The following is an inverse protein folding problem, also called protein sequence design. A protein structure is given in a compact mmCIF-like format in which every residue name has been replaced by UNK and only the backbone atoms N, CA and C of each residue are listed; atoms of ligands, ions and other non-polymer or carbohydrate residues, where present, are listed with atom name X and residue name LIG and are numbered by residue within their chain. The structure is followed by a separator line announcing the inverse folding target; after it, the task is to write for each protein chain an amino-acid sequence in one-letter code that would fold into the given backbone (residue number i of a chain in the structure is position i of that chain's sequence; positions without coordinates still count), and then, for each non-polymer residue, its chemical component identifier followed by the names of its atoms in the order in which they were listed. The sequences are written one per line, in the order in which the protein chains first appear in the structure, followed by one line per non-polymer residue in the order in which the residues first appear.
data_IF_477432411468
#
_entry.id   IF_477432411468
#
_cell.length_a   1.000
_cell.length_b   1.000
_cell.length_c   1.000
_cell.angle_alpha   90.00
_cell.angle_beta   90.00
_cell.angle_gamma   90.00
#
_symmetry.space_group_name_H-M   'P 1'
#
loop_
_entity.id
_entity.type
_entity.pdbx_description
1 polymer ?
#
# COMPACT_ATOMS: atom_id res chain seq x y z
N UNK A 1 -4.18 -7.59 13.27
CA UNK A 1 -3.89 -7.00 14.58
C UNK A 1 -2.54 -5.75 13.82
N UNK A 2 -1.66 -6.12 13.04
CA UNK A 2 -0.76 -5.17 12.51
C UNK A 2 -1.54 -4.01 11.90
N UNK A 3 -2.27 -4.11 11.35
CA UNK A 3 -3.41 -2.98 10.46
C UNK A 3 -3.95 -1.99 11.54
N UNK A 4 -4.50 -2.87 12.85
CA UNK A 4 -5.02 -1.57 13.69
C UNK A 4 -3.64 -1.26 14.80
N UNK A 5 -2.67 -1.66 14.80
CA UNK A 5 -1.83 -0.60 15.23
C UNK A 5 -1.45 0.12 14.33
N UNK A 6 -1.22 0.01 13.04
CA UNK A 6 -1.11 0.75 11.83
C UNK A 6 -1.57 2.03 12.15
N UNK A 7 -3.05 1.97 11.74
CA UNK A 7 -4.07 2.89 11.73
C UNK A 7 -3.82 3.71 13.00
N UNK A 8 -3.46 2.94 14.12
CA UNK A 8 -3.70 4.07 15.16
C UNK A 8 -2.24 4.86 15.33
N UNK A 9 -0.76 3.41 14.67
CA UNK A 9 0.12 5.13 14.43
C UNK A 9 -0.04 6.00 13.80
N UNK A 10 -1.13 6.07 12.56
CA UNK A 10 -1.46 7.53 11.84
C UNK A 10 -2.33 8.33 12.59
N UNK A 11 -3.16 7.92 13.44
CA UNK A 11 -3.71 8.59 14.45
C UNK A 11 -2.76 9.27 15.14
N UNK A 12 -2.18 8.74 16.03
CA UNK A 12 -1.20 9.30 16.74
C UNK A 12 -0.19 10.01 15.94
N UNK A 13 0.37 9.81 15.19
CA UNK A 13 1.10 10.63 14.74
C UNK A 13 0.58 12.26 13.67
N UNK A 14 -0.52 12.02 12.94
CA UNK A 14 -1.37 12.75 12.67
C UNK A 14 -1.79 14.06 13.85
N UNK A 15 -2.05 13.79 14.78
CA UNK A 15 -2.73 14.46 16.01
C UNK A 15 -1.33 14.92 16.83
N UNK A 16 -0.34 14.29 17.16
CA UNK A 16 0.98 14.71 17.38
C UNK A 16 2.10 15.46 16.37
N UNK A 17 1.49 15.81 15.10
CA UNK A 17 2.23 16.48 14.29
C UNK A 17 1.56 17.97 14.81
N UNK A 18 0.51 17.96 14.96
CA UNK A 18 -0.48 19.60 15.25
C UNK A 18 -0.79 20.14 14.05
N UNK A 19 -0.37 19.75 12.78
CA UNK A 19 -0.90 20.14 11.43
C UNK A 19 -2.35 19.96 11.37
N UNK A 20 -2.84 19.25 12.11
CA UNK A 20 -4.25 19.18 11.63
C UNK A 20 -5.61 19.41 12.76
N UNK A 21 -6.07 20.08 13.20
CA UNK A 21 -6.92 20.41 14.16
C UNK A 21 -8.12 18.87 14.35
N UNK A 22 -7.70 17.93 14.12
CA UNK A 22 -8.28 16.35 13.48
C UNK A 22 -8.69 16.07 15.61
N UNK A 23 -9.36 15.85 16.26
CA UNK A 23 -9.58 15.60 17.93
C UNK A 23 -9.37 14.17 17.77
N UNK A 24 -8.19 13.90 18.50
CA UNK A 24 -8.17 12.40 18.70
C UNK A 24 -9.16 11.70 18.62
N UNK A 25 -9.87 11.75 19.52
CA UNK A 25 -11.01 10.44 19.83
C UNK A 25 -11.94 10.61 18.53
N UNK A 26 -12.09 11.67 17.77
CA UNK A 26 -13.09 11.58 16.37
C UNK A 26 -12.43 11.12 15.56
N UNK A 27 -11.35 10.80 15.44
CA UNK A 27 -10.34 10.72 14.35
C UNK A 27 -10.01 9.23 14.14
N UNK A 28 -9.56 8.77 15.52
CA UNK A 28 -9.71 7.05 15.94
C UNK A 28 -10.88 6.58 15.68
N UNK A 29 -12.39 7.36 16.37
CA UNK A 29 -13.79 6.50 16.06
C UNK A 29 -13.79 6.76 14.66
N UNK A 30 -13.55 6.98 13.79
CA UNK A 30 -13.44 7.10 12.43
C UNK A 30 -12.80 6.34 11.86
N UNK A 31 -11.20 5.87 11.58
CA UNK A 31 -10.09 5.55 11.26
C UNK A 31 -10.06 3.70 11.83
N UNK A 32 -10.83 3.65 13.09
CA UNK A 32 -9.82 2.16 13.47
C UNK A 32 -11.20 1.14 13.01
N UNK A 33 -12.39 2.04 13.06
CA UNK A 33 -13.29 0.98 12.27
C UNK A 33 -13.35 0.21 10.73
N UNK A 34 -12.81 1.22 10.11
CA UNK A 34 -12.62 0.91 8.69
C UNK A 34 -11.09 0.34 8.41
N UNK A 35 -10.47 0.60 9.13
CA UNK A 35 -9.21 -0.31 9.24
C UNK A 35 -9.44 -1.85 9.66
N UNK A 36 -10.64 -1.93 10.09
CA UNK A 36 -10.99 -3.55 11.45
C UNK A 36 -11.68 -4.37 10.01
N UNK A 37 -12.80 -3.43 9.49
CA UNK A 37 -12.77 -4.66 8.48
C UNK A 37 -12.43 -4.60 6.88
N UNK A 38 -11.06 -3.58 7.08
CA UNK A 38 -9.90 -3.99 5.75
C UNK A 38 -9.43 -5.08 6.50
N UNK A 39 -8.68 -4.80 7.37
CA UNK A 39 -7.99 -5.89 8.25
C UNK A 39 -8.50 -7.43 8.40
N UNK A 40 -9.69 -7.48 8.48
CA UNK A 40 -10.57 -8.31 8.39
C UNK A 40 -10.50 -8.74 6.65
N UNK A 41 -11.08 -8.50 6.13
CA UNK A 41 -10.98 -8.92 4.41
C UNK A 41 -9.36 -9.32 4.11
N UNK A 42 -8.59 -8.54 4.67
CA UNK A 42 -6.87 -8.91 4.61
C UNK A 42 -6.62 -10.14 4.67
N UNK A 43 -6.90 -10.31 6.36
CA UNK A 43 -6.86 -11.18 7.04
C UNK A 43 -6.96 -12.80 6.38
N UNK A 44 -7.97 -13.03 6.10
CA UNK A 44 -8.82 -14.17 5.15
C UNK A 44 -8.48 -13.95 3.86
N UNK A 45 -7.82 -12.92 2.98
CA UNK A 45 -7.38 -12.92 1.82
C UNK A 45 -5.74 -13.82 1.82
N UNK A 46 -5.32 -13.14 3.28
CA UNK A 46 -3.68 -13.80 3.46
C UNK A 46 -4.12 -15.10 4.12
N UNK A 47 -4.94 -15.38 4.41
CA UNK A 47 -4.75 -17.14 5.14
C UNK A 47 -5.59 -18.13 4.06
N UNK A 48 -6.01 -17.03 3.04
CA UNK A 48 -6.77 -17.84 1.31
C UNK A 48 -5.25 -18.48 0.79
N UNK A 49 -4.31 -17.53 1.05
CA UNK A 49 -3.08 -17.76 -0.23
C UNK A 49 -2.17 -18.84 1.03
N UNK A 50 -1.90 -18.27 2.38
CA UNK A 50 -1.35 -19.92 3.24
C UNK A 50 -1.67 -20.64 2.96
N UNK A 51 -3.43 -20.73 3.04
CA UNK A 51 -3.70 -22.24 3.13
C UNK A 51 -3.57 -22.55 1.38
N UNK A 52 -3.62 -21.72 0.53
CA UNK A 52 -3.35 -22.26 -0.96
C UNK A 52 -2.07 -23.08 -1.13
N UNK A 53 -0.41 -22.31 -0.72
CA UNK A 53 0.46 -22.36 -0.46
C UNK A 53 0.93 -23.62 0.71
N UNK A 54 0.31 -24.09 1.44
CA UNK A 54 0.17 -25.00 1.77
C UNK A 54 -0.46 -25.95 1.70
N UNK A 55 -1.29 -26.41 0.66
CA UNK A 55 -1.99 -27.29 -0.08
C UNK A 55 -0.81 -27.74 -1.51
N UNK A 56 -0.86 -26.85 -2.20
CA UNK A 56 0.11 -27.01 -2.93
C UNK A 56 1.18 -27.53 -3.08
N UNK A 57 1.87 -27.17 -1.89
CA UNK A 57 2.79 -27.59 -1.18
C UNK A 57 3.71 -27.92 0.11
N UNK A 58 2.98 -28.80 1.21
CA UNK A 58 3.00 -28.99 2.20
C UNK A 58 4.36 -28.86 2.92
N UNK A 59 5.37 -29.46 1.71
CA UNK A 59 6.63 -29.43 2.46
C UNK A 59 7.46 -28.28 3.02
N UNK A 60 6.95 -27.08 2.51
CA UNK A 60 7.44 -25.53 1.93
C UNK A 60 7.44 -25.18 3.99
N UNK A 61 5.90 -25.33 4.52
CA UNK A 61 5.52 -25.07 5.60
C UNK A 61 5.85 -25.91 6.95
N UNK A 62 6.27 -27.09 6.88
CA UNK A 62 6.79 -28.32 7.68
C UNK A 62 8.19 -27.99 8.01
N UNK A 63 8.91 -28.03 6.28
CA UNK A 63 10.59 -27.76 6.62
C UNK A 63 10.95 -26.36 7.34
N UNK A 64 9.94 -25.37 7.22
CA UNK A 64 9.94 -24.22 7.61
C UNK A 64 9.95 -24.63 9.02
N UNK A 65 9.06 -24.87 9.68
CA UNK A 65 8.77 -25.09 10.96
C UNK A 65 9.74 -26.55 11.75
N UNK A 66 10.41 -27.22 10.88
CA UNK A 66 11.71 -27.88 11.10
C UNK A 66 13.11 -27.41 10.95
N UNK A 67 13.18 -26.12 10.55
CA UNK A 67 14.63 -25.40 9.76
C UNK A 67 15.16 -25.76 9.08
N UNK A 68 14.42 -27.03 8.31
CA UNK A 68 15.41 -28.00 6.85
C UNK A 68 15.60 -27.01 5.66
N UNK A 69 16.59 -27.31 4.96
CA UNK A 69 16.86 -26.22 3.73
C UNK A 69 15.54 -27.18 2.85
N UNK A 70 14.49 -26.06 2.02
CA UNK A 70 13.62 -26.53 1.32
C UNK A 70 14.41 -26.86 -0.56
N UNK A 71 14.20 -28.42 -0.55
CA UNK A 71 13.81 -28.50 -1.89
C UNK A 71 14.00 -27.50 -3.02
N UNK A 72 15.28 -27.44 -3.89
CA UNK A 72 15.40 -25.98 -4.69
C UNK A 72 14.24 -26.11 -6.07
N UNK A 73 13.40 -27.08 -6.43
CA UNK A 73 12.42 -26.91 -7.45
C UNK A 73 11.01 -26.18 -6.81
N UNK A 74 10.88 -27.12 -6.03
CA UNK A 74 9.40 -26.63 -5.42
C UNK A 74 9.62 -25.28 -4.85
N UNK A 75 10.43 -24.45 -4.26
CA UNK A 75 10.84 -22.88 -4.21
C UNK A 75 10.56 -21.84 -5.26
N UNK A 76 11.13 -22.56 -6.99
CA UNK A 76 10.71 -21.86 -7.82
C UNK A 76 9.31 -21.67 -8.47
N UNK A 77 8.74 -23.15 -8.18
CA UNK A 77 7.23 -22.98 -8.98
C UNK A 77 6.25 -21.81 -8.24
N UNK A 78 6.15 -21.99 -6.84
CA UNK A 78 5.48 -21.37 -5.65
C UNK A 78 5.81 -19.70 -6.17
N UNK A 79 7.38 -19.30 -6.14
CA UNK A 79 7.55 -17.84 -6.28
C UNK A 79 7.10 -17.26 -8.01
N UNK A 80 7.58 -18.23 -8.92
CA UNK A 80 6.33 -18.29 -10.01
C UNK A 80 5.18 -17.80 -9.82
N UNK A 81 4.28 -18.80 -9.18
CA UNK A 81 2.89 -18.43 -9.25
C UNK A 81 2.80 -17.72 -8.24
N UNK A 82 3.26 -17.18 -7.42
CA UNK A 82 2.94 -16.00 -6.54
C UNK A 82 3.40 -14.57 -7.16
N UNK A 83 4.74 -14.21 -8.04
CA UNK A 83 4.91 -13.49 -9.03
C UNK A 83 4.11 -13.21 -9.78
N UNK A 84 3.31 -13.77 -10.91
CA UNK A 84 2.50 -13.78 -11.88
C UNK A 84 1.27 -13.07 -10.94
N UNK A 85 0.61 -13.73 -9.89
CA UNK A 85 -0.25 -13.33 -9.26
C UNK A 85 -0.46 -11.89 -8.78
N UNK A 86 1.39 -11.46 -7.91
CA UNK A 86 1.28 -10.16 -7.60
C UNK A 86 1.25 -9.00 -9.27
N UNK A 87 1.88 -9.84 -10.52
CA UNK A 87 1.85 -8.86 -11.95
C UNK A 87 0.34 -9.21 -12.16
N UNK A 88 -0.48 -9.75 -11.87
CA UNK A 88 -1.90 -9.78 -12.45
C UNK A 88 -2.71 -8.44 -11.62
N UNK A 89 -1.97 -8.75 -9.99
CA UNK A 89 -2.78 -7.27 -9.09
C UNK A 89 -2.59 -6.51 -9.63
N UNK A 90 -1.20 -6.13 -9.86
CA UNK A 90 -0.75 -4.92 -9.71
C UNK A 90 -0.80 -4.30 -11.55
N UNK A 91 -0.75 -5.32 -12.05
CA UNK A 91 -1.39 -4.64 -13.67
C UNK A 91 -2.76 -4.19 -14.30
N UNK A 92 -3.36 -5.23 -13.93
CA UNK A 92 -5.14 -5.45 -14.08
C UNK A 92 -5.81 -5.14 -13.35
N UNK A 93 -5.83 -5.86 -11.74
CA UNK A 93 -6.78 -5.48 -10.73
C UNK A 93 -6.53 -4.10 -10.22
N UNK A 94 -5.47 -3.51 -10.25
CA UNK A 94 -5.11 -1.65 -10.25
C UNK A 94 -6.29 -1.15 -10.61
N UNK A 95 -6.46 -1.48 -11.55
CA UNK A 95 -8.08 -0.61 -12.73
C UNK A 95 -9.25 -0.35 -11.99
N UNK A 96 -9.48 -1.43 -11.13
CA UNK A 96 -10.70 -1.75 -10.08
C UNK A 96 -10.41 -0.62 -8.99
N UNK A 97 -9.19 -0.20 -8.78
CA UNK A 97 -8.82 0.92 -7.38
C UNK A 97 -10.52 1.41 -7.45
N UNK A 98 -10.96 2.24 -6.32
CA UNK A 98 -11.90 2.78 -5.62
C UNK A 98 -11.54 4.21 -6.14
N UNK A 99 -12.66 4.84 -6.85
CA UNK A 99 -12.58 6.28 -6.78
C UNK A 99 -13.42 6.71 -5.30
N UNK A 100 -13.88 6.13 -4.21
CA UNK A 100 -13.70 7.22 -3.29
C UNK A 100 -12.98 6.79 -2.59
N UNK A 101 -13.22 7.88 -1.80
CA UNK A 101 -11.60 8.18 -0.78
C UNK A 101 -11.58 7.02 0.30
N UNK A 102 -10.30 7.29 -0.04
CA UNK A 102 -9.38 6.08 0.79
C UNK A 102 -10.16 6.05 2.39
N UNK A 103 -9.17 4.97 3.14
CA UNK A 103 -9.96 5.15 5.05
C UNK A 103 -9.31 6.38 5.66
N UNK A 104 -8.23 6.51 5.42
CA UNK A 104 -7.67 7.88 5.58
C UNK A 104 -8.40 9.02 4.92
N UNK A 105 -8.56 9.34 4.05
CA UNK A 105 -9.52 10.61 3.31
C UNK A 105 -11.06 10.93 3.76
N UNK A 106 -11.79 9.64 4.02
CA UNK A 106 -13.00 9.50 4.39
C UNK A 106 -13.12 9.56 5.73
N UNK A 107 -12.19 9.53 6.75
CA UNK A 107 -11.76 9.90 8.11
C UNK A 107 -11.45 11.39 8.58
N UNK A 108 -10.81 11.75 7.37
CA UNK A 108 -10.18 13.50 7.38
C UNK A 108 -11.83 13.99 7.10
N UNK A 109 -12.77 13.51 5.71
CA UNK A 109 -13.03 14.20 5.45
C UNK A 109 -14.58 14.11 6.55
N UNK A 110 -14.95 12.97 7.42
CA UNK A 110 -15.64 12.98 8.38
C UNK A 110 -15.88 13.82 9.30
N UNK A 111 -14.26 14.60 9.98
CA UNK A 111 -13.97 15.32 10.97
C UNK A 111 -13.83 17.05 10.42
N UNK A 112 -13.51 17.06 9.14
CA UNK A 112 -13.43 18.35 8.59
C UNK A 112 -14.20 18.65 7.46
N UNK A 113 -15.16 18.00 6.96
CA UNK A 113 -15.75 18.25 5.93
C UNK A 113 -14.87 18.18 4.51
N UNK A 114 -13.88 17.89 4.68
CA UNK A 114 -13.14 18.18 3.45
C UNK A 114 -12.32 16.73 3.15
N UNK A 115 -12.23 16.21 2.32
CA UNK A 115 -11.48 14.61 1.51
C UNK A 115 -10.07 15.37 2.03
N UNK A 116 -9.56 16.73 1.46
CA UNK A 116 -7.90 16.77 1.99
C UNK A 116 -8.12 17.88 3.37
N UNK A 117 -6.78 18.17 4.11
CA UNK A 117 -6.24 18.69 4.85
C UNK A 117 -5.78 20.11 3.54
N UNK A 118 -6.24 21.36 3.69
CA UNK A 118 -5.86 22.71 3.50
C UNK A 118 -4.52 23.02 4.29
N UNK A 119 -3.70 22.77 4.04
CA UNK A 119 -2.54 23.30 5.35
C UNK A 119 -2.07 24.61 4.64
N UNK A 120 -2.11 25.59 5.73
CA UNK A 120 -0.96 26.70 5.41
C UNK A 120 0.12 25.86 5.53
N UNK A 121 0.73 25.14 4.52
CA UNK A 121 2.48 24.35 5.09
C UNK A 121 3.33 25.35 5.12
N UNK A 122 3.65 24.58 6.83
CA UNK A 122 5.07 25.27 7.13
C UNK A 122 6.28 25.17 6.12
N UNK A 123 7.07 26.17 6.31
CA UNK A 123 8.13 26.21 4.73
C UNK A 123 8.65 24.92 4.23
N UNK A 124 8.89 24.35 5.91
CA UNK A 124 9.11 22.64 5.67
C UNK A 124 8.48 21.73 4.49
N UNK A 125 7.05 21.96 4.49
CA UNK A 125 5.67 21.09 3.51
C UNK A 125 6.36 21.48 2.19
N UNK A 126 6.50 22.81 2.15
CA UNK A 126 6.14 23.54 0.70
C UNK A 126 7.34 23.01 0.12
N UNK A 127 9.07 22.94 0.55
CA UNK A 127 10.29 22.64 0.34
C UNK A 127 10.24 21.03 0.14
N UNK A 128 10.21 20.08 1.03
CA UNK A 128 9.73 18.44 0.78
C UNK A 128 8.36 18.34 -0.63
N UNK A 129 7.36 19.27 -0.35
CA UNK A 129 6.49 19.10 -1.87
C UNK A 129 7.18 19.44 -3.09
N UNK A 130 8.13 20.55 -3.19
CA UNK A 130 9.29 20.68 -4.60
C UNK A 130 9.86 19.51 -4.64
N UNK A 131 10.49 19.52 -3.79
CA UNK A 131 11.26 18.13 -3.45
C UNK A 131 10.54 16.61 -4.26
N UNK A 132 9.38 16.79 -3.41
CA UNK A 132 8.31 15.11 -4.67
C UNK A 132 8.27 15.51 -5.92
N UNK A 133 7.69 16.65 -6.75
CA UNK A 133 7.21 16.91 -7.58
C UNK A 133 8.73 16.96 -8.79
N UNK A 134 9.50 17.45 -8.58
CA UNK A 134 10.94 17.29 -9.20
C UNK A 134 11.15 15.81 -9.07
N UNK A 135 11.25 14.76 -7.40
CA UNK A 135 11.96 13.19 -8.17
C UNK A 135 10.82 12.43 -8.54
N UNK A 136 9.30 12.85 -7.84
CA UNK A 136 8.43 11.87 -8.66
C UNK A 136 8.06 11.12 -9.58
N UNK A 137 8.74 10.02 -10.50
CA UNK A 137 8.79 9.43 -11.53
C UNK A 137 7.57 9.38 -12.16
N UNK A 138 6.68 8.90 -11.41
CA UNK A 138 4.89 8.68 -11.41
C UNK A 138 4.04 9.76 -10.65
N UNK A 139 3.97 10.13 -10.45
CA UNK A 139 3.08 11.21 -9.58
C UNK A 139 1.94 11.07 -9.70
N UNK A 140 1.13 11.46 -9.04
CA UNK A 140 -0.52 10.31 -8.37
C UNK A 140 -0.48 9.36 -9.29
N UNK A 141 0.36 7.98 -9.85
CA UNK A 141 0.15 6.96 -10.31
C UNK A 141 0.48 6.94 -12.22
N UNK A 142 0.39 8.63 -12.57
CA UNK A 142 0.37 8.61 -14.20
C UNK A 142 1.78 9.34 -14.68
N UNK A 143 1.82 9.29 -15.98
CA UNK A 143 2.96 9.93 -16.84
C UNK A 143 2.88 11.41 -16.44
N UNK A 144 3.93 11.84 -16.06
CA UNK A 144 4.06 13.22 -15.87
C UNK A 144 3.83 13.92 -16.73
N UNK A 145 4.20 14.05 -18.45
CA UNK A 145 3.29 14.54 -19.58
C UNK A 145 1.68 13.85 -19.27
N UNK A 146 0.99 13.28 -19.41
CA UNK A 146 -0.44 13.09 -19.01
C UNK A 146 -1.40 13.83 -18.25
N UNK A 147 -0.54 14.51 -16.54
CA UNK A 147 -0.91 15.11 -15.71
C UNK A 147 -1.04 16.69 -16.05
N UNK A 148 -0.13 17.36 -16.95
CA UNK A 148 0.11 18.55 -17.16
C UNK A 148 -1.53 18.56 -18.19
N UNK A 149 -1.98 17.89 -19.13
CA UNK A 149 -3.41 17.55 -19.77
C UNK A 149 -4.41 17.39 -18.98
N UNK A 150 -4.50 16.56 -17.56
CA UNK A 150 -5.24 16.41 -16.88
C UNK A 150 -5.54 17.21 -15.84
N UNK A 151 -5.09 18.05 -15.80
CA UNK A 151 -5.47 19.11 -14.88
C UNK A 151 -6.47 19.95 -15.10
N UNK A 152 -6.29 20.37 -17.08
CA UNK A 152 -7.63 20.84 -17.24
C UNK A 152 -8.79 19.95 -17.54
N UNK A 153 -9.21 19.21 -17.10
CA UNK A 153 -10.36 18.28 -17.29
C UNK A 153 -10.31 17.27 -16.07
N UNK A 154 -10.43 17.68 -14.50
CA UNK A 154 -10.35 17.01 -13.23
C UNK A 154 -11.49 17.39 -12.61
N UNK A 155 -12.70 17.73 -13.60
CA UNK A 155 -14.17 18.10 -12.87
C UNK A 155 -15.04 16.94 -13.09
N UNK A 156 -14.58 15.33 -14.11
CA UNK A 156 -15.14 14.83 -13.93
C UNK A 156 -15.10 13.45 -12.85
N UNK A 157 -15.47 13.11 -12.12
CA UNK A 157 -15.12 11.17 -11.84
C UNK A 157 -15.13 10.59 -12.75
N UNK A 158 -13.40 10.07 -12.62
CA UNK A 158 -13.43 9.05 -13.32
C UNK A 158 -14.44 7.72 -13.74
N UNK A 159 -14.00 7.29 -14.84
CA UNK A 159 -15.25 6.08 -15.06
C UNK A 159 -14.52 4.59 -14.66
N UNK A 160 -15.42 3.65 -14.04
CA UNK A 160 -15.08 3.11 -13.05
C UNK A 160 -15.21 1.21 -13.94
N UNK A 161 -14.36 0.56 -14.12
CA UNK A 161 -13.29 0.68 -13.94
C UNK A 161 -12.37 1.39 -14.98
N UNK A 162 -11.33 2.12 -14.37
CA UNK A 162 -10.11 3.14 -15.15
C UNK A 162 -9.08 2.54 -15.71
N UNK A 163 -9.40 2.33 -16.82
CA UNK A 163 -8.21 1.21 -17.75
C UNK A 163 -7.18 2.21 -18.12
N UNK A 164 -6.40 2.08 -17.54
CA UNK A 164 -4.98 3.26 -17.34
C UNK A 164 -3.58 2.49 -17.75
N UNK A 165 -2.75 2.86 -18.60
CA UNK A 165 -1.67 2.66 -18.80
C UNK A 165 -0.59 2.72 -17.76
N UNK A 166 -0.64 3.81 -17.13
CA UNK A 166 0.35 4.51 -16.06
C UNK A 166 0.55 3.85 -14.95
N UNK A 167 -1.36 3.66 -14.47
CA UNK A 167 -1.79 2.53 -12.87
C UNK A 167 -0.98 1.45 -13.24
N UNK A 168 -1.24 0.45 -14.39
CA UNK A 168 -0.96 -0.54 -14.92
C UNK A 168 1.00 -0.79 -14.55
N UNK A 169 2.12 0.36 -15.10
CA UNK A 169 3.14 0.95 -14.86
C UNK A 169 3.97 1.13 -13.32
N UNK A 170 2.84 2.16 -12.73
CA UNK A 170 3.25 2.28 -11.23
C UNK A 170 3.01 0.63 -10.07
N UNK A 171 1.63 -0.08 -11.15
CA UNK A 171 1.93 -1.14 -10.00
C UNK A 171 2.96 -2.24 -10.43
N UNK A 172 3.53 -1.90 -11.59
CA UNK A 172 4.90 -2.88 -11.92
C UNK A 172 5.80 -2.27 -10.88
N UNK A 173 6.42 -1.10 -11.17
CA UNK A 173 7.12 -0.08 -10.11
C UNK A 173 7.12 -0.32 -8.79
N UNK A 174 5.91 -0.62 -8.89
CA UNK A 174 5.80 -0.01 -7.00
C UNK A 174 5.68 -1.90 -6.76
N UNK A 175 5.22 -2.37 -7.08
CA UNK A 175 6.00 -4.41 -6.69
C UNK A 175 6.86 -4.62 -6.57
N UNK A 176 8.16 -4.47 -7.85
CA UNK A 176 9.27 -4.48 -7.75
C UNK A 176 10.42 -3.50 -6.43
N UNK A 177 9.68 -2.81 -6.30
CA UNK A 177 10.40 -1.76 -5.61
C UNK A 177 10.19 -1.92 -3.83
N UNK A 178 8.96 -2.99 -3.95
CA UNK A 178 8.35 -3.64 -2.28
C UNK A 178 9.26 -5.03 -2.52
N UNK A 179 9.45 -5.54 -3.30
CA UNK A 179 9.85 -6.91 -3.59
C UNK A 179 11.58 -6.76 -3.10
N UNK A 180 12.51 -5.07 -3.53
CA UNK A 180 13.94 -4.79 -3.26
C UNK A 180 13.75 -4.80 -2.03
N UNK A 181 12.95 -3.77 -1.16
CA UNK A 181 12.84 -3.55 0.11
C UNK A 181 12.95 -4.60 1.03
N UNK A 182 11.79 -5.70 0.99
CA UNK A 182 11.61 -6.85 1.31
C UNK A 182 12.62 -8.01 1.60
N UNK A 183 13.44 -8.02 0.12
CA UNK A 183 14.68 -8.90 0.58
C UNK A 183 15.72 -8.19 0.46
N UNK A 184 15.78 -6.98 0.90
CA UNK A 184 17.17 -6.20 1.25
C UNK A 184 17.18 -5.96 2.99
N UNK A 185 15.91 -5.99 3.56
CA UNK A 185 15.38 -6.25 4.83
C UNK A 185 15.74 -7.34 5.40
N UNK A 186 15.34 -8.55 5.14
CA UNK A 186 15.58 -9.96 4.69
C UNK A 186 16.95 -10.33 5.04
N UNK A 187 17.67 -10.07 4.03
CA UNK A 187 19.11 -10.02 4.02
C UNK A 187 19.90 -9.19 5.37
N UNK A 188 19.54 -7.61 5.46
CA UNK A 188 20.27 -7.42 6.20
C UNK A 188 20.05 -8.27 7.75
N UNK A 189 18.81 -8.96 8.36
CA UNK A 189 18.51 -9.41 9.11
C UNK A 189 19.68 -10.85 9.42
N UNK A 190 19.30 -11.22 8.23
CA UNK A 190 20.51 -12.71 8.04
C UNK A 190 21.71 -12.87 8.37
N UNK A 191 21.96 -11.49 7.59
CA UNK A 191 23.56 -10.85 8.02
C UNK A 191 24.11 -10.86 9.16
N UNK A 192 23.04 -10.51 10.01
CA UNK A 192 23.17 -9.98 11.47
C UNK A 192 22.77 -10.99 12.21
N UNK A 193 22.23 -12.13 12.47
CA UNK A 193 22.13 -13.61 12.86
C UNK A 193 23.28 -14.18 12.39
N UNK A 194 24.19 -13.49 11.65
CA UNK A 194 25.50 -14.62 11.12
C UNK A 194 26.68 -13.67 11.87
N UNK A 195 26.97 -12.94 12.34
CA UNK A 195 27.72 -11.58 13.21
C UNK A 195 27.35 -11.58 14.34
#
# INVERSE_FOLDING_TARGET
MALQLGALGVVLETVASGITELPLKTFALLMQPVHLAIGIVEGLVTAAVVSFVWKAQPEILAQAAERHALAHGSRKKILAGLGAAALVVGVALSWFASAYPDGLEWSIAGVTGSEEIEGEGAAIHQALAGIQEKTAFLPDYAFKAAMEESVEKREERPAWPAVDAATSVSGIVGGLLTLLIAIGVGWALRRRQKA
#
